data_IF_575489910990
#
_entry.id   IF_575489910990
#
_cell.length_a   1.000
_cell.length_b   1.000
_cell.length_c   1.000
_cell.angle_alpha   90.00
_cell.angle_beta   90.00
_cell.angle_gamma   90.00
#
_symmetry.space_group_name_H-M   'P 1'
#
loop_
_entity.id
_entity.type
_entity.pdbx_description
1 polymer ?
#
# COMPACT_ATOMS: atom_id res chain seq x y z
N UNK A 1 -7.70 21.03 4.73
CA UNK A 1 -7.80 21.32 3.51
C UNK A 1 -7.68 19.80 2.94
N UNK A 2 -8.85 19.00 2.07
CA UNK A 2 -9.14 17.80 1.77
C UNK A 2 -9.57 17.72 0.51
N UNK A 3 -8.79 17.44 -0.88
CA UNK A 3 -8.53 16.87 -1.62
C UNK A 3 -6.75 16.73 -2.24
N UNK A 4 -6.81 15.61 -2.44
CA UNK A 4 -5.38 15.59 -3.16
C UNK A 4 -4.76 16.94 -3.93
N UNK A 5 -3.94 17.85 -3.06
CA UNK A 5 -3.77 18.87 -3.60
C UNK A 5 -2.58 18.94 -5.27
N UNK A 6 -3.13 18.85 -6.31
CA UNK A 6 -2.00 19.05 -7.33
C UNK A 6 -0.89 19.06 -7.10
N UNK A 7 0.13 20.25 -6.79
CA UNK A 7 0.83 20.33 -5.96
C UNK A 7 1.79 19.79 -5.04
N UNK A 8 1.60 18.95 -4.29
CA UNK A 8 1.67 18.09 -3.48
C UNK A 8 2.57 17.49 -3.95
N UNK A 9 3.00 16.76 -4.85
CA UNK A 9 3.93 16.57 -5.00
C UNK A 9 5.36 17.06 -5.50
N UNK A 10 4.95 18.62 -6.55
CA UNK A 10 5.76 19.66 -6.08
C UNK A 10 6.34 19.67 -5.38
N UNK A 11 5.33 20.27 -4.00
CA UNK A 11 5.41 20.78 -2.41
C UNK A 11 6.47 19.87 -1.82
N UNK A 12 6.49 18.27 -2.16
CA UNK A 12 7.52 17.54 -1.47
C UNK A 12 8.55 17.17 -2.10
N UNK A 13 8.76 17.60 -3.34
CA UNK A 13 9.58 17.00 -4.20
C UNK A 13 11.32 18.60 -4.10
N UNK A 14 10.32 20.08 -3.80
CA UNK A 14 11.35 20.69 -4.04
C UNK A 14 11.21 21.60 -2.50
N UNK A 15 10.45 21.56 -1.46
CA UNK A 15 10.17 21.95 -0.40
C UNK A 15 11.45 21.94 0.82
N UNK A 16 11.60 22.85 1.68
CA UNK A 16 12.44 22.65 2.44
C UNK A 16 11.68 21.71 3.58
N UNK A 17 12.57 20.67 3.91
CA UNK A 17 12.00 19.28 4.86
C UNK A 17 12.84 19.84 6.38
N UNK A 18 11.78 19.86 7.52
CA UNK A 18 12.44 20.33 8.59
C UNK A 18 11.77 19.22 9.30
N UNK A 19 12.66 18.16 10.00
CA UNK A 19 12.29 16.98 10.85
C UNK A 19 11.76 17.46 12.19
N UNK A 20 10.67 16.58 13.09
CA UNK A 20 9.99 17.04 13.82
C UNK A 20 9.88 15.99 14.54
N UNK A 21 10.21 14.71 14.55
CA UNK A 21 10.73 14.02 15.22
C UNK A 21 10.31 12.72 14.23
N UNK A 22 10.96 11.50 15.32
CA UNK A 22 11.00 10.26 15.15
C UNK A 22 9.71 9.28 15.24
N UNK A 23 9.13 8.78 14.25
CA UNK A 23 7.90 7.62 14.88
C UNK A 23 8.61 6.43 15.31
N UNK A 24 8.44 6.30 16.75
CA UNK A 24 8.68 5.18 17.24
C UNK A 24 8.37 3.89 16.73
N UNK A 25 7.12 3.64 16.51
CA UNK A 25 6.14 2.46 16.00
C UNK A 25 7.14 1.58 14.65
N UNK A 26 7.44 2.94 13.80
CA UNK A 26 8.42 1.93 12.79
C UNK A 26 9.41 1.05 12.75
N UNK A 27 9.47 -0.14 12.58
CA UNK A 27 10.78 -1.14 12.45
C UNK A 27 12.10 -0.09 11.53
N UNK A 28 12.32 0.58 10.74
CA UNK A 28 12.84 1.35 9.99
C UNK A 28 12.86 2.58 10.50
N UNK A 29 14.08 3.63 10.23
CA UNK A 29 13.73 4.78 10.50
C UNK A 29 12.75 5.42 9.58
N UNK A 30 11.92 5.85 10.35
CA UNK A 30 10.50 6.92 9.88
C UNK A 30 10.51 8.07 10.85
N UNK A 31 11.13 9.12 9.80
CA UNK A 31 11.04 10.55 10.42
C UNK A 31 9.37 11.73 10.45
N UNK A 32 8.24 12.11 11.08
CA UNK A 32 7.63 13.22 11.44
C UNK A 32 8.46 14.50 10.86
N UNK A 33 8.01 15.03 9.60
CA UNK A 33 8.60 16.29 8.98
C UNK A 33 6.98 17.06 8.97
N UNK A 34 8.16 18.76 8.48
CA UNK A 34 7.31 19.71 7.78
C UNK A 34 7.84 19.78 6.44
N UNK A 35 7.39 20.29 5.55
CA UNK A 35 7.78 20.34 4.32
C UNK A 35 7.26 22.00 3.96
N UNK A 36 8.20 22.84 3.00
CA UNK A 36 7.60 24.44 3.10
C UNK A 36 8.24 24.87 1.98
N UNK A 37 7.24 24.84 0.73
CA UNK A 37 7.29 25.47 -0.90
C UNK A 37 6.27 26.73 -1.11
N UNK A 38 7.24 27.84 -1.16
CA UNK A 38 6.46 28.74 -2.09
C UNK A 38 5.40 29.62 -0.93
N UNK A 39 5.52 29.29 -0.03
CA UNK A 39 4.79 30.15 0.96
C UNK A 39 3.23 28.89 1.51
N UNK A 40 3.83 27.89 0.96
CA UNK A 40 2.62 26.55 1.32
C UNK A 40 3.46 25.68 2.28
N UNK A 41 3.09 24.72 3.35
CA UNK A 41 3.57 23.94 4.36
C UNK A 41 2.31 22.73 4.61
N UNK A 42 2.85 21.61 4.34
CA UNK A 42 2.23 20.50 4.99
C UNK A 42 3.18 19.49 6.06
N UNK A 43 2.83 18.35 6.41
CA UNK A 43 3.13 17.58 7.03
C UNK A 43 3.32 16.07 6.25
N UNK A 44 4.29 15.79 6.71
CA UNK A 44 5.16 14.73 5.66
C UNK A 44 5.71 13.20 6.59
N UNK A 45 5.87 12.77 5.68
CA UNK A 45 6.50 11.56 6.65
C UNK A 45 8.42 11.22 5.56
N UNK A 46 9.29 11.26 5.86
CA UNK A 46 10.18 10.82 5.71
C UNK A 46 10.79 9.81 5.86
N UNK A 47 11.47 8.71 5.23
CA UNK A 47 12.07 7.80 5.17
C UNK A 47 13.37 7.23 4.61
N UNK A 48 14.34 7.63 5.13
CA UNK A 48 15.76 7.69 4.36
C UNK A 48 16.27 6.26 4.23
N UNK A 49 17.04 6.53 2.81
CA UNK A 49 17.20 4.85 2.44
C UNK A 49 18.47 4.30 3.69
N UNK A 50 18.99 5.12 4.43
CA UNK A 50 20.31 5.03 5.10
C UNK A 50 19.75 4.06 6.03
N UNK A 51 18.54 4.81 6.27
CA UNK A 51 17.64 4.45 7.91
C UNK A 51 16.87 2.93 7.44
N UNK A 52 16.90 2.54 6.22
CA UNK A 52 16.77 0.92 6.21
C UNK A 52 17.51 -0.06 6.84
N UNK A 53 16.79 -1.00 7.38
CA UNK A 53 17.38 -2.56 7.73
C UNK A 53 17.50 -3.47 6.54
N UNK A 54 18.31 -4.15 6.38
CA UNK A 54 18.68 -4.94 5.46
C UNK A 54 17.08 -6.12 5.84
N UNK A 55 16.60 -6.50 4.48
CA UNK A 55 15.29 -7.53 4.54
C UNK A 55 16.12 -8.79 3.92
N UNK A 56 15.99 -9.87 4.76
CA UNK A 56 16.95 -11.37 4.36
C UNK A 56 15.97 -11.31 2.55
N UNK A 57 15.18 -10.89 2.59
CA UNK A 57 13.70 -11.23 1.38
C UNK A 57 13.36 -10.02 0.85
N UNK A 58 13.82 -9.43 1.20
CA UNK A 58 14.15 -8.14 0.07
C UNK A 58 15.52 -7.58 0.05
N UNK A 59 16.60 -8.33 -0.75
CA UNK A 59 17.77 -8.41 -0.98
C UNK A 59 17.94 -7.37 -1.73
N UNK A 60 17.75 -6.90 -3.30
CA UNK A 60 18.02 -5.55 -3.67
C UNK A 60 16.86 -4.48 -3.76
N UNK A 61 17.72 -3.40 -4.28
CA UNK A 61 16.67 -2.19 -4.44
C UNK A 61 16.84 -1.43 -2.80
N UNK A 62 15.56 -0.51 -2.67
CA UNK A 62 15.27 -0.33 -1.34
C UNK A 62 13.96 -0.28 -0.99
N UNK A 63 13.67 0.00 0.36
CA UNK A 63 12.03 0.13 0.71
C UNK A 63 11.46 1.43 0.29
N UNK A 64 12.50 2.75 0.39
CA UNK A 64 12.27 4.04 -0.20
C UNK A 64 11.43 4.14 -1.63
N UNK A 65 12.26 3.23 -2.28
CA UNK A 65 12.00 3.42 -3.80
C UNK A 65 10.72 2.11 -4.10
N UNK A 66 10.64 1.39 -3.19
CA UNK A 66 9.01 0.78 -3.17
C UNK A 66 7.56 1.16 -2.79
N UNK A 67 8.13 1.85 -1.98
CA UNK A 67 6.96 3.19 -1.32
C UNK A 67 6.59 3.85 -2.28
N UNK A 68 7.47 4.43 -3.29
CA UNK A 68 7.51 5.67 -4.74
C UNK A 68 6.78 4.48 -5.59
N UNK A 69 7.04 3.85 -5.51
CA UNK A 69 6.81 2.33 -6.78
C UNK A 69 5.23 2.52 -6.89
N UNK A 70 4.97 2.48 -5.10
CA UNK A 70 3.18 1.86 -5.05
C UNK A 70 2.78 2.75 -5.36
N UNK A 71 3.42 4.15 -5.43
CA UNK A 71 2.49 5.49 -5.40
C UNK A 71 2.17 5.79 -7.21
N UNK A 72 3.30 5.28 -8.05
CA UNK A 72 3.42 5.32 -9.26
C UNK A 72 2.33 4.39 -9.84
N UNK A 73 2.35 3.15 -9.13
CA UNK A 73 1.30 2.06 -9.41
C UNK A 73 -0.13 2.46 -9.19
N UNK A 74 -0.73 3.38 -8.22
CA UNK A 74 -1.46 3.76 -7.53
C UNK A 74 -2.26 4.26 -8.08
N UNK A 75 -1.10 5.67 -8.57
CA UNK A 75 -2.08 6.53 -9.43
C UNK A 75 -2.47 6.49 -10.67
N UNK A 76 -1.44 5.27 -11.46
CA UNK A 76 -1.43 4.63 -12.90
C UNK A 76 -3.04 4.28 -13.09
N UNK A 77 -3.93 3.75 -11.65
CA UNK A 77 -4.96 2.86 -11.36
C UNK A 77 -5.97 4.01 -11.98
N UNK A 78 -5.78 5.13 -11.48
CA UNK A 78 -6.54 6.50 -10.95
C UNK A 78 -7.60 6.26 -9.99
N UNK A 79 -7.36 5.35 -9.03
CA UNK A 79 -8.05 5.23 -7.62
C UNK A 79 -7.40 6.09 -6.92
N UNK A 80 -5.87 6.59 -6.72
CA UNK A 80 -5.47 7.20 -5.64
C UNK A 80 -5.01 6.96 -4.54
N UNK A 81 -4.88 5.64 -4.44
CA UNK A 81 -5.09 5.01 -3.04
C UNK A 81 -3.75 5.18 -2.15
N UNK A 82 -2.72 5.60 -2.81
CA UNK A 82 -1.70 5.91 -1.99
C UNK A 82 -1.50 7.85 -1.79
N UNK A 83 -1.11 7.89 -0.96
CA UNK A 83 -0.59 9.45 -0.55
C UNK A 83 0.17 9.69 -1.52
N UNK A 84 0.44 10.86 -2.18
CA UNK A 84 1.53 11.40 -2.98
C UNK A 84 3.00 11.22 -2.10
N UNK A 85 3.93 10.60 -2.94
CA UNK A 85 4.96 9.95 -2.47
C UNK A 85 5.70 9.93 -3.56
N UNK A 86 7.16 10.90 -2.86
CA UNK A 86 7.98 11.18 -3.92
C UNK A 86 9.20 10.41 -3.51
N UNK A 87 10.99 10.26 -4.42
CA UNK A 87 12.03 9.47 -3.91
C UNK A 87 12.66 11.07 -3.79
N UNK A 88 13.67 11.93 -2.89
CA UNK A 88 14.23 12.85 -2.82
C UNK A 88 15.52 12.79 -2.09
N UNK A 89 16.44 13.86 -2.13
CA UNK A 89 17.12 14.40 -0.98
C UNK A 89 17.21 14.49 0.13
N UNK A 90 16.85 14.53 1.32
CA UNK A 90 16.78 14.93 2.49
C UNK A 90 17.55 15.29 3.40
N UNK A 91 17.26 15.49 4.98
CA UNK A 91 18.44 15.66 6.05
C UNK A 91 19.33 14.85 5.99
N UNK A 92 18.99 13.05 5.89
CA UNK A 92 19.77 11.91 6.36
C UNK A 92 19.73 11.12 4.68
N UNK A 93 20.38 11.71 3.87
CA UNK A 93 20.49 11.47 2.49
C UNK A 93 19.41 11.09 1.30
N UNK A 94 19.36 10.62 0.67
CA UNK A 94 18.41 10.21 -0.30
C UNK A 94 17.38 9.11 0.42
N UNK A 95 15.95 9.32 0.20
CA UNK A 95 14.75 8.62 0.96
C UNK A 95 13.22 9.18 0.11
N UNK A 96 12.25 8.43 0.51
CA UNK A 96 10.96 8.63 0.16
C UNK A 96 10.25 9.54 1.30
N UNK A 97 9.34 10.51 0.42
CA UNK A 97 9.01 11.72 1.44
C UNK A 97 7.22 11.48 1.04
N UNK A 98 6.68 11.33 1.67
CA UNK A 98 5.17 10.77 2.05
C UNK A 98 4.30 12.08 2.66
N UNK A 99 3.36 12.41 2.04
CA UNK A 99 2.15 13.32 2.49
C UNK A 99 1.51 12.80 3.74
N UNK A 100 1.34 13.54 4.47
CA UNK A 100 0.65 12.80 6.36
C UNK A 100 -0.46 13.11 5.14
N UNK A 101 -1.69 11.78 6.00
CA UNK A 101 -2.92 11.98 5.92
C UNK A 101 -3.37 11.98 7.46
N UNK A 102 -4.22 12.77 7.71
CA UNK A 102 -5.06 12.67 8.88
C UNK A 102 -6.42 11.80 8.70
N UNK A 103 -6.39 10.87 9.71
CA UNK A 103 -7.49 10.04 9.15
C UNK A 103 -8.96 10.48 10.48
N UNK A 104 -10.05 10.03 9.68
CA UNK A 104 -11.22 10.17 10.45
C UNK A 104 -11.74 9.47 11.45
N UNK A 105 -11.94 9.70 12.69
CA UNK A 105 -12.48 9.03 13.62
C UNK A 105 -13.95 8.42 13.16
N UNK A 106 -13.99 6.88 13.31
CA UNK A 106 -15.79 6.35 12.84
C UNK A 106 -15.92 5.20 11.79
N UNK A 107 -14.96 4.97 10.85
CA UNK A 107 -14.78 4.11 9.38
C UNK A 107 -14.36 2.92 10.20
N UNK A 108 -14.65 1.80 11.02
CA UNK A 108 -14.78 1.00 11.09
C UNK A 108 -14.61 -0.02 9.81
N UNK A 109 -13.21 -0.61 9.37
CA UNK A 109 -12.74 -0.92 8.25
C UNK A 109 -12.70 -2.56 8.67
N UNK A 110 -11.87 -2.55 9.67
CA UNK A 110 -11.64 -3.97 10.92
C UNK A 110 -12.44 -4.35 11.81
N UNK A 111 -12.47 -5.77 12.38
CA UNK A 111 -13.08 -5.80 13.96
C UNK A 111 -13.15 -7.36 13.65
N UNK A 112 -12.49 -7.26 14.77
CA UNK A 112 -12.92 -8.86 15.71
C UNK A 112 -14.31 -9.01 16.22
N UNK A 113 -14.91 -10.19 15.33
CA UNK A 113 -16.45 -10.59 15.35
C UNK A 113 -16.45 -11.96 16.39
N UNK A 114 -17.24 -11.86 17.83
CA UNK A 114 -17.49 -13.09 18.08
C UNK A 114 -18.23 -13.88 18.01
N UNK A 115 -18.10 -14.55 16.05
CA UNK A 115 -19.06 -15.58 15.91
C UNK A 115 -17.81 -16.25 14.83
N UNK A 116 -18.73 -17.28 14.10
CA UNK A 116 -18.29 -17.83 12.95
C UNK A 116 -18.08 -17.50 11.66
N UNK A 117 -19.38 -16.45 11.52
CA UNK A 117 -19.81 -16.06 9.88
C UNK A 117 -19.90 -14.93 10.28
N UNK A 118 -19.77 -13.62 8.92
CA UNK A 118 -19.93 -12.56 8.91
C UNK A 118 -21.24 -11.73 9.36
N UNK A 119 -21.34 -10.87 9.63
CA UNK A 119 -22.34 -10.21 9.61
C UNK A 119 -22.91 -9.15 8.54
N UNK A 120 -24.09 -8.94 8.27
CA UNK A 120 -24.33 -8.26 6.73
C UNK A 120 -23.06 -7.07 6.78
N UNK A 121 -22.81 -6.31 5.69
CA UNK A 121 -21.68 -5.47 5.20
C UNK A 121 -20.24 -5.82 6.15
N UNK A 122 -20.38 -6.64 6.31
CA UNK A 122 -18.38 -7.79 6.85
C UNK A 122 -18.10 -8.59 5.93
N UNK A 123 -17.14 -8.61 5.38
CA UNK A 123 -16.32 -10.26 4.75
C UNK A 123 -15.30 -10.70 5.45
N UNK A 124 -15.29 -11.95 6.01
CA UNK A 124 -14.54 -13.03 6.77
C UNK A 124 -13.19 -13.03 6.05
N UNK A 125 -12.49 -12.40 6.88
CA UNK A 125 -10.79 -13.28 6.53
C UNK A 125 -10.56 -14.24 6.59
N UNK A 126 -10.67 -14.65 8.28
CA UNK A 126 -10.18 -15.70 8.78
C UNK A 126 -10.42 -15.28 10.57
N UNK A 127 -10.37 -16.58 10.98
CA UNK A 127 -10.20 -17.34 12.71
C UNK A 127 -8.80 -16.39 13.34
N UNK A 128 -9.10 -15.73 14.35
CA UNK A 128 -7.56 -14.95 14.82
C UNK A 128 -7.85 -15.63 16.41
N UNK A 129 -6.86 -15.88 16.48
CA UNK A 129 -6.56 -15.87 18.48
C UNK A 129 -6.52 -14.72 19.29
N UNK A 130 -7.70 -14.80 19.79
CA UNK A 130 -7.77 -13.62 20.74
C UNK A 130 -7.95 -13.62 22.49
N UNK A 131 -7.16 -14.81 22.80
CA UNK A 131 -6.58 -15.34 23.79
C UNK A 131 -6.50 -16.94 23.82
N UNK A 132 -6.13 -17.87 25.01
CA UNK A 132 -5.67 -19.19 25.09
C UNK A 132 -6.84 -20.03 25.40
N UNK A 133 -7.02 -20.53 23.66
CA UNK A 133 -8.02 -21.50 23.39
C UNK A 133 -9.40 -20.66 23.33
N UNK A 134 -9.17 -19.29 22.69
CA UNK A 134 -10.78 -18.58 22.34
C UNK A 134 -9.89 -17.90 20.89
N UNK A 135 -10.74 -18.28 19.89
CA UNK A 135 -10.91 -17.75 18.64
C UNK A 135 -11.77 -16.38 18.48
N UNK A 136 -11.45 -15.25 17.55
CA UNK A 136 -12.38 -14.29 16.96
C UNK A 136 -12.75 -14.45 15.54
N UNK A 137 -13.69 -13.71 14.95
CA UNK A 137 -13.64 -14.28 13.38
C UNK A 137 -13.25 -12.56 13.00
N UNK A 138 -11.86 -12.36 12.52
CA UNK A 138 -11.39 -11.20 11.57
C UNK A 138 -12.29 -10.82 10.79
N UNK A 139 -12.42 -10.05 10.75
CA UNK A 139 -13.04 -9.18 9.23
C UNK A 139 -12.92 -8.11 8.69
N UNK A 140 -13.14 -7.55 7.34
CA UNK A 140 -12.89 -6.16 7.17
C UNK A 140 -14.27 -5.57 6.57
N UNK A 141 -14.79 -4.46 6.13
CA UNK A 141 -16.13 -4.04 5.83
C UNK A 141 -16.16 -4.39 4.39
N UNK A 142 -17.26 -4.60 3.89
CA UNK A 142 -17.82 -5.12 2.35
C UNK A 142 -17.88 -3.17 1.92
N UNK A 143 -16.87 -3.05 2.11
CA UNK A 143 -16.22 -1.22 1.01
C UNK A 143 -15.36 -1.36 -0.35
N UNK A 144 -16.38 -0.67 -1.02
CA UNK A 144 -15.50 -0.69 -2.79
C UNK A 144 -13.87 -0.41 -2.76
N UNK A 145 -13.90 0.71 -1.96
CA UNK A 145 -12.17 1.27 -1.42
C UNK A 145 -11.29 0.44 -0.85
N UNK A 146 -11.96 -0.47 -0.11
CA UNK A 146 -11.39 -1.36 0.08
C UNK A 146 -10.55 -3.06 -0.50
N UNK A 147 -12.03 -3.10 -1.31
CA UNK A 147 -11.89 -3.89 -2.48
C UNK A 147 -10.71 -3.26 -3.77
N UNK A 148 -10.90 -2.58 -4.17
CA UNK A 148 -9.50 -1.44 -4.73
C UNK A 148 -8.28 -1.49 -4.38
N UNK A 149 -8.24 -1.52 -3.10
CA UNK A 149 -7.18 -1.30 -2.12
C UNK A 149 -6.35 -2.63 -2.23
N UNK A 150 -7.25 -4.19 -2.29
CA UNK A 150 -6.80 -5.33 -2.42
C UNK A 150 -6.41 -5.76 -3.33
N UNK A 151 -7.28 -5.47 -4.86
CA UNK A 151 -6.72 -5.50 -6.18
C UNK A 151 -5.47 -4.92 -6.72
N UNK A 152 -5.05 -3.53 -5.38
CA UNK A 152 -3.48 -3.00 -5.49
C UNK A 152 -2.78 -3.66 -4.77
N UNK A 153 -3.38 -4.26 -3.55
CA UNK A 153 -2.39 -5.17 -2.82
C UNK A 153 -1.72 -6.16 -3.36
N UNK A 154 -2.35 -6.80 -4.93
CA UNK A 154 -2.65 -8.38 -5.25
C UNK A 154 -1.31 -7.96 -6.66
N UNK A 155 -1.50 -6.32 -7.36
CA UNK A 155 -0.82 -6.41 -8.32
C UNK A 155 0.46 -5.98 -7.59
N UNK A 156 1.02 -5.16 -6.62
CA UNK A 156 2.26 -4.97 -6.27
C UNK A 156 2.45 -6.35 -5.15
N UNK A 157 2.22 -7.16 -4.96
CA UNK A 157 2.36 -8.32 -3.85
C UNK A 157 3.05 -7.34 -2.50
N UNK A 158 1.64 -6.93 -2.12
CA UNK A 158 2.27 -6.58 -0.95
C UNK A 158 2.25 -7.24 0.16
N UNK A 159 3.31 -7.44 1.22
CA UNK A 159 3.77 -8.67 2.11
C UNK A 159 3.11 -8.08 3.53
N UNK A 160 2.73 -7.04 3.81
CA UNK A 160 2.47 -6.77 5.32
C UNK A 160 1.39 -5.41 5.07
N UNK A 161 0.01 -5.64 4.39
CA UNK A 161 -1.23 -5.02 4.94
C UNK A 161 -1.87 -4.92 5.88
N UNK A 162 -1.76 -4.35 7.11
CA UNK A 162 -2.26 -4.12 8.49
C UNK A 162 -3.34 -3.07 8.34
N UNK A 163 -4.48 -3.33 9.83
CA UNK A 163 -5.41 -2.49 9.33
C UNK A 163 -4.48 -0.99 10.18
N UNK A 164 -3.79 -0.65 10.64
CA UNK A 164 -3.01 0.96 11.31
C UNK A 164 -2.20 0.66 9.75
N UNK A 165 -2.20 0.64 8.68
CA UNK A 165 -2.06 1.26 7.20
C UNK A 165 -3.11 1.53 6.04
N UNK A 166 -4.30 1.49 7.57
CA UNK A 166 -6.00 1.79 5.95
C UNK A 166 -5.96 3.21 6.60
N UNK A 167 -6.08 4.13 6.39
CA UNK A 167 -6.73 5.36 6.27
C UNK A 167 -7.48 6.16 6.08
N UNK A 168 -8.73 6.06 6.55
CA UNK A 168 -10.01 6.54 6.13
C UNK A 168 -9.71 8.10 6.36
N UNK A 169 -10.25 9.15 5.37
CA UNK A 169 -10.63 10.74 5.53
C UNK A 169 -11.52 11.03 5.64
N UNK A 170 -11.96 12.12 6.15
CA UNK A 170 -13.33 12.96 6.58
C UNK A 170 -14.39 13.19 5.13
N UNK A 171 -13.00 13.46 4.36
CA UNK A 171 -13.71 13.39 2.43
C UNK A 171 -14.18 12.18 2.20
N UNK A 172 -13.55 11.23 2.92
CA UNK A 172 -14.82 9.53 2.34
C UNK A 172 -13.97 9.30 1.22
N UNK A 173 -12.17 9.60 1.85
CA UNK A 173 -11.36 8.50 0.42
C UNK A 173 -10.72 7.77 1.46
N UNK A 174 -9.85 6.81 1.19
CA UNK A 174 -9.13 5.67 1.67
C UNK A 174 -7.74 6.09 1.31
N UNK A 175 -6.97 5.86 1.99
CA UNK A 175 -5.34 5.40 1.70
C UNK A 175 -5.11 4.60 2.49
N UNK A 176 -3.95 3.55 1.36
CA UNK A 176 -3.52 2.62 2.22
C UNK A 176 -1.56 3.70 2.35
N UNK A 177 -1.15 3.18 3.53
CA UNK A 177 0.33 3.29 3.52
C UNK A 177 1.22 2.57 3.88
N UNK A 178 2.50 2.39 4.15
CA UNK A 178 3.61 1.37 4.20
C UNK A 178 3.83 0.57 3.28
N UNK A 179 4.50 0.73 2.44
CA UNK A 179 4.19 -0.36 0.90
C UNK A 179 5.69 -0.53 0.90
N UNK A 180 7.16 -0.20 2.04
CA UNK A 180 8.26 -0.37 1.80
C UNK A 180 8.48 -1.98 1.36
N UNK A 181 7.71 -3.19 2.00
CA UNK A 181 7.54 -4.17 1.66
C UNK A 181 6.46 -5.19 0.99
N UNK A 182 6.76 -4.18 -1.00
CA UNK A 182 6.00 -4.49 -1.82
C UNK A 182 6.90 -5.06 -3.23
N UNK A 183 6.56 -5.71 -4.26
CA UNK A 183 6.75 -5.90 -5.32
C UNK A 183 7.93 -7.44 -5.43
N UNK A 184 7.95 -7.72 -4.65
CA UNK A 184 8.66 -9.22 -4.70
C UNK A 184 8.13 -9.84 -5.25
N UNK A 185 9.59 -10.62 -5.95
CA UNK A 185 9.22 -11.58 -7.25
C UNK A 185 8.60 -12.39 -6.95
N UNK A 186 8.87 -13.32 -6.07
CA UNK A 186 7.99 -14.45 -5.33
C UNK A 186 6.85 -13.99 -4.89
N UNK A 187 5.63 -14.93 -4.88
CA UNK A 187 4.16 -14.46 -4.53
C UNK A 187 4.73 -14.43 -2.88
N UNK A 188 4.12 -13.30 -1.77
CA UNK A 188 4.49 -13.41 -1.23
C UNK A 188 3.32 -11.46 -0.22
N UNK A 189 2.16 -12.14 -1.13
CA UNK A 189 1.01 -11.36 -0.61
C UNK A 189 0.21 -11.66 0.83
N UNK A 190 0.50 -11.01 1.47
CA UNK A 190 0.10 -10.59 2.92
C UNK A 190 -0.87 -9.45 3.51
N UNK A 191 -2.47 -9.63 3.57
CA UNK A 191 -3.04 -8.77 3.67
C UNK A 191 -4.34 -9.45 4.77
N UNK A 192 -5.39 -7.78 4.87
CA UNK A 192 -6.44 -8.28 5.79
C UNK A 192 -7.36 -8.04 4.79
N UNK A 193 -7.45 -8.15 3.42
CA UNK A 193 -8.08 -7.79 2.65
C UNK A 193 -8.65 -8.88 2.03
N UNK A 194 -8.66 -10.21 2.72
CA UNK A 194 -8.85 -11.54 1.80
C UNK A 194 -10.63 -11.97 1.95
N UNK A 195 -11.38 -11.28 2.00
CA UNK A 195 -12.73 -11.64 2.43
C UNK A 195 -13.38 -11.35 0.72
N UNK A 196 -12.43 -11.31 0.05
CA UNK A 196 -13.06 -11.14 -1.31
C UNK A 196 -12.52 -12.14 -2.69
N UNK A 197 -11.54 -13.07 -1.51
CA UNK A 197 -10.57 -14.21 -1.93
C UNK A 197 -11.58 -15.58 -2.96
N UNK A 198 -11.21 -15.68 -3.90
CA UNK A 198 -11.53 -16.05 -5.00
C UNK A 198 -12.93 -15.49 -5.74
N UNK A 199 -13.27 -14.56 -5.36
CA UNK A 199 -14.47 -13.48 -5.94
C UNK A 199 -14.18 -13.31 -7.27
N UNK A 200 -15.54 -12.87 -7.98
CA UNK A 200 -14.79 -12.48 -9.03
C UNK A 200 -14.57 -11.18 -8.78
N UNK A 201 -13.49 -10.12 -9.92
CA UNK A 201 -12.95 -8.82 -10.24
C UNK A 201 -14.15 -7.99 -10.82
N UNK A 202 -14.21 -6.82 -10.04
CA UNK A 202 -15.22 -5.93 -10.52
C UNK A 202 -14.97 -5.91 -11.59
N UNK A 203 -16.03 -5.69 -12.90
CA UNK A 203 -15.85 -4.63 -14.00
C UNK A 203 -14.40 -3.67 -14.30
N UNK A 204 -14.59 -2.56 -13.30
CA UNK A 204 -13.50 -1.42 -13.35
C UNK A 204 -12.39 -2.09 -13.15
N UNK A 205 -12.02 -2.76 -11.70
CA UNK A 205 -10.94 -3.69 -11.84
C UNK A 205 -9.74 -3.96 -13.14
N UNK A 206 -11.08 -4.89 -13.60
CA UNK A 206 -10.38 -5.62 -14.81
C UNK A 206 -9.84 -4.54 -16.15
N UNK A 207 -10.78 -3.49 -16.34
CA UNK A 207 -10.39 -2.20 -17.06
C UNK A 207 -9.45 -1.67 -16.88
N UNK A 208 -9.16 -1.35 -15.38
CA UNK A 208 -7.59 -1.25 -14.55
C UNK A 208 -6.76 -1.92 -14.85
N UNK A 209 -7.30 -2.73 -14.66
CA UNK A 209 -5.89 -4.23 -15.30
C UNK A 209 -5.12 -3.77 -16.41
N UNK A 210 -6.28 -4.00 -17.44
CA UNK A 210 -5.86 -3.39 -19.08
C UNK A 210 -5.13 -2.53 -19.08
N UNK A 211 -5.44 -1.12 -18.28
CA UNK A 211 -4.81 -0.03 -18.70
C UNK A 211 -3.30 -0.39 -17.81
N UNK A 212 -3.16 -1.07 -16.77
CA UNK A 212 -1.77 -1.20 -16.22
C UNK A 212 -0.76 -2.28 -17.10
N UNK A 213 -1.54 -3.10 -17.76
CA UNK A 213 -0.63 -4.34 -18.55
C UNK A 213 -0.17 -3.45 -19.56
N UNK A 214 -1.04 -2.36 -20.12
CA UNK A 214 -0.35 -1.58 -21.20
C UNK A 214 0.28 -0.56 -21.23
N UNK A 215 0.28 0.13 -19.95
CA UNK A 215 1.47 1.18 -19.21
C UNK A 215 2.61 0.42 -18.47
N UNK A 216 2.96 -0.78 -18.31
CA UNK A 216 3.62 -1.57 -17.79
C UNK A 216 4.48 -2.69 -18.96
N UNK A 217 3.84 -2.37 -20.09
CA UNK A 217 4.62 -2.93 -21.67
C UNK A 217 5.87 -2.84 -21.48
N UNK A 218 6.81 -3.23 -22.28
CA UNK A 218 8.36 -3.41 -22.35
C UNK A 218 8.85 -1.42 -23.00
N UNK A 219 8.17 -0.70 -23.39
CA UNK A 219 8.03 0.40 -23.86
C UNK A 219 7.57 1.46 -22.95
N UNK A 220 6.46 1.09 -22.16
CA UNK A 220 5.23 1.75 -21.81
C UNK A 220 6.11 2.85 -20.45
N UNK A 221 5.01 3.82 -20.25
CA UNK A 221 5.20 4.60 -19.53
C UNK A 221 5.46 4.10 -17.70
N UNK A 222 4.78 3.15 -17.28
CA UNK A 222 4.84 3.06 -15.91
C UNK A 222 6.03 2.33 -16.03
N UNK A 223 6.52 1.54 -16.99
CA UNK A 223 8.03 0.62 -16.89
C UNK A 223 8.98 1.51 -16.64
N UNK A 224 9.13 2.42 -17.68
CA UNK A 224 10.15 3.64 -17.22
C UNK A 224 10.32 4.63 -16.25
N UNK A 225 8.93 4.99 -15.66
CA UNK A 225 8.90 5.50 -14.14
C UNK A 225 9.39 4.14 -13.31
N UNK A 226 9.02 3.08 -13.17
CA UNK A 226 9.35 1.99 -12.31
C UNK A 226 10.80 1.55 -12.25
N UNK A 227 11.18 1.84 -13.39
CA UNK A 227 12.99 1.02 -13.71
C UNK A 227 14.03 1.44 -12.96
N UNK A 228 14.09 3.32 -12.30
CA UNK A 228 14.82 3.52 -11.46
C UNK A 228 14.42 3.20 -10.06
N UNK A 229 13.36 2.44 -9.85
CA UNK A 229 13.00 2.72 -8.40
C UNK A 229 13.17 1.09 -7.70
N UNK A 230 12.72 0.20 -8.34
CA UNK A 230 12.51 -1.01 -8.60
C UNK A 230 13.29 -2.02 -9.46
N UNK A 231 13.84 -3.28 -9.45
CA UNK A 231 14.30 -4.61 -10.31
C UNK A 231 13.49 -4.75 -11.26
N UNK A 232 14.31 -4.84 -12.31
CA UNK A 232 13.63 -5.54 -14.02
C UNK A 232 12.39 -7.12 -13.37
N UNK A 233 13.37 -7.69 -12.16
CA UNK A 233 12.72 -8.92 -11.73
C UNK A 233 11.49 -8.55 -11.31
N UNK A 234 11.47 -7.43 -10.27
CA UNK A 234 10.47 -7.34 -9.62
C UNK A 234 9.06 -6.42 -10.52
N UNK A 235 9.29 -5.88 -11.76
CA UNK A 235 8.65 -4.99 -12.55
C UNK A 235 7.95 -6.32 -13.73
N UNK A 236 8.82 -7.74 -14.20
CA UNK A 236 8.42 -8.50 -14.93
C UNK A 236 7.54 -9.37 -14.29
N UNK A 237 7.93 -9.65 -12.44
CA UNK A 237 6.52 -10.07 -12.00
C UNK A 237 5.63 -9.28 -11.76
N UNK A 238 5.29 -8.53 -11.60
CA UNK A 238 4.56 -7.29 -11.44
C UNK A 238 3.86 -7.73 -12.86
N UNK A 239 3.94 -7.41 -13.96
CA UNK A 239 3.40 -7.85 -15.37
C UNK A 239 2.49 -8.92 -15.43
N UNK A 240 3.40 -10.44 -14.69
CA UNK A 240 3.11 -11.68 -14.49
C UNK A 240 1.51 -11.36 -13.71
N UNK A 241 1.76 -11.15 -12.62
CA UNK A 241 0.57 -10.63 -11.59
C UNK A 241 -0.84 -10.01 -12.44
N UNK A 242 -0.30 -9.37 -12.77
CA UNK A 242 -1.43 -8.40 -13.60
C UNK A 242 -1.78 -9.01 -14.98
N UNK A 243 -1.70 -10.01 -15.49
CA UNK A 243 -1.92 -11.34 -16.61
C UNK A 243 -2.63 -12.51 -16.03
N UNK A 244 -2.12 -12.54 -14.93
CA UNK A 244 -2.84 -13.58 -13.65
C UNK A 244 -4.33 -13.35 -13.60
N UNK A 245 -3.88 -11.93 -13.10
CA UNK A 245 -5.68 -11.54 -12.18
C UNK A 245 -6.92 -11.25 -13.68
N UNK A 246 -6.52 -10.56 -14.51
CA UNK A 246 -6.58 -10.69 -16.20
C UNK A 246 -7.20 -12.09 -16.56
N UNK A 247 -6.30 -12.77 -16.72
CA UNK A 247 -6.69 -14.08 -17.15
C UNK A 247 -7.87 -15.19 -16.41
N UNK A 248 -7.64 -15.33 -14.88
CA UNK A 248 -8.68 -15.53 -14.13
C UNK A 248 -9.78 -14.92 -13.78
N UNK A 249 -9.69 -13.37 -13.95
CA UNK A 249 -10.70 -12.60 -13.52
C UNK A 249 -11.47 -12.62 -12.40
N UNK A 250 -10.82 -13.25 -11.26
CA UNK A 250 -10.87 -13.36 -9.78
C UNK A 250 -10.09 -12.87 -8.77
N UNK A 251 -10.40 -12.32 -7.55
CA UNK A 251 -9.52 -12.00 -6.31
C UNK A 251 -8.26 -12.92 -6.73
N UNK A 252 -7.30 -12.67 -5.85
CA UNK A 252 -6.16 -14.35 -5.41
C UNK A 252 -6.48 -14.58 -4.36
N UNK A 253 -6.42 -16.38 -4.09
CA UNK A 253 -6.54 -16.78 -2.37
C UNK A 253 -5.35 -16.38 -1.82
N UNK A 254 -5.34 -17.20 -0.83
CA UNK A 254 -4.02 -17.21 0.41
C UNK A 254 -3.18 -18.41 -0.33
N UNK A 255 -2.19 -18.15 -0.48
CA UNK A 255 -1.30 -19.09 -0.93
C UNK A 255 -0.74 -19.75 0.57
N UNK A 256 -0.23 -21.47 0.51
CA UNK A 256 -0.10 -22.07 1.70
C UNK A 256 1.80 -21.93 2.42
N UNK A 257 2.29 -21.34 1.38
CA UNK A 257 3.90 -21.28 1.67
C UNK A 257 4.56 -20.03 2.61
N UNK A 258 3.40 -19.03 2.76
CA UNK A 258 4.10 -18.00 3.70
C UNK A 258 2.56 -17.59 4.52
N UNK A 259 2.57 -17.46 5.46
CA UNK A 259 1.57 -16.45 6.23
C UNK A 259 1.04 -15.75 5.52
N UNK A 260 -0.46 -15.70 4.90
CA UNK A 260 -1.71 -14.64 4.40
C UNK A 260 -1.87 -13.70 5.23
N UNK A 261 -2.26 -14.08 6.68
CA UNK A 261 -2.20 -12.71 7.32
C UNK A 261 -1.09 -12.15 8.26
N UNK A 262 -1.34 -10.58 7.99
CA UNK A 262 -0.01 -9.82 8.56
C UNK A 262 -0.14 -9.35 10.04
N UNK A 263 1.18 -9.81 10.57
CA UNK A 263 1.30 -9.77 12.15
C UNK A 263 1.84 -8.21 12.92
N UNK A 264 1.40 -6.96 14.17
CA UNK A 264 0.11 -7.69 14.32
C UNK A 264 -0.72 -7.66 13.20
N UNK A 265 -2.47 -7.84 13.04
CA UNK A 265 -3.42 -7.81 12.30
C UNK A 265 -4.38 -6.45 12.50
N UNK A 266 -4.07 -6.28 13.18
CA UNK A 266 -4.82 -4.82 13.98
C UNK A 266 -3.49 -4.31 15.45
#
# INVERSE_FOLDING_TARGET
MTTVDPDAGTLLARGELTVRGRIREASNAALYCTVTHEGREAACVYKPVEGERPLWDFPDGTLAGREVAAYEVSEATGWGLVPPTVLRDGPYGEGMCQLWIDTAPGAELLALVDGEEPEPGWKAIGLAEVGPGRTALLVHADDERLRRLAVLDAVINNADRKGGHLLPTADGRLYGIDHGVTFNAENKLRTLLWGWAGEPLPQEALGVLERLRDALSATGPLTEVLTPLITRAEIDATRARVETLLSTGVHPQPGTEWPAIPWPPV
#
